data_IF_915585306344
#
_entry.id   IF_915585306344
#
_cell.length_a   1.000
_cell.length_b   1.000
_cell.length_c   1.000
_cell.angle_alpha   90.00
_cell.angle_beta   90.00
_cell.angle_gamma   90.00
#
_symmetry.space_group_name_H-M   'P 1'
#
loop_
_entity.id
_entity.type
_entity.pdbx_description
1 polymer ?
#
# COMPACT_ATOMS: atom_id res chain seq x y z
N UNK A 1 0.23 -16.28 10.08
CA UNK A 1 -0.72 -15.83 8.99
C UNK A 1 -0.79 -17.46 8.09
N UNK A 2 -1.88 -17.42 7.99
CA UNK A 2 -2.11 -18.56 7.39
C UNK A 2 -2.31 -18.15 5.40
N UNK A 3 -2.39 -18.77 4.75
CA UNK A 3 -2.74 -18.23 3.16
C UNK A 3 -3.57 -19.25 2.28
N UNK A 4 -4.35 -18.95 2.04
CA UNK A 4 -5.37 -19.90 1.22
C UNK A 4 -6.26 -19.22 -0.10
N UNK A 5 -6.08 -19.64 -1.16
CA UNK A 5 -6.98 -18.61 -2.54
C UNK A 5 -6.93 -17.30 -2.37
N UNK A 6 -5.54 -17.05 -2.33
CA UNK A 6 -5.21 -15.87 -2.03
C UNK A 6 -5.96 -14.77 -0.65
N UNK A 7 -6.11 -15.29 0.10
CA UNK A 7 -7.05 -14.56 1.66
C UNK A 7 -5.87 -15.50 2.31
N UNK A 8 -5.84 -14.03 3.35
CA UNK A 8 -4.74 -14.30 4.52
C UNK A 8 -5.51 -13.91 5.77
N UNK A 9 -5.55 -15.05 6.22
CA UNK A 9 -6.29 -15.33 8.11
C UNK A 9 -5.03 -14.74 9.01
N UNK A 10 -5.28 -14.10 9.99
CA UNK A 10 -5.05 -13.93 11.46
C UNK A 10 -5.58 -15.28 12.29
N UNK A 11 -4.32 -15.84 12.58
CA UNK A 11 -4.17 -16.66 13.24
C UNK A 11 -3.79 -16.82 15.32
N UNK A 12 -3.89 -17.78 16.17
CA UNK A 12 -3.36 -17.45 17.43
C UNK A 12 -4.21 -16.21 18.19
N UNK A 13 -5.74 -16.40 18.00
CA UNK A 13 -6.19 -15.33 18.54
C UNK A 13 -6.78 -15.50 19.82
N UNK A 14 -6.12 -17.13 20.75
CA UNK A 14 -5.68 -17.14 22.30
C UNK A 14 -4.56 -16.39 23.12
N UNK A 15 -4.28 -15.52 22.20
CA UNK A 15 -2.87 -14.46 22.64
C UNK A 15 -3.43 -13.42 22.76
N UNK A 16 -4.95 -12.83 22.38
CA UNK A 16 -5.75 -11.39 22.24
C UNK A 16 -6.07 -10.91 23.75
N UNK A 17 -6.01 -9.90 24.23
CA UNK A 17 -6.71 -9.43 25.47
C UNK A 17 -6.85 -8.30 25.59
N UNK A 18 -7.47 -7.65 26.17
CA UNK A 18 -7.99 -6.80 26.44
C UNK A 18 -6.87 -5.67 27.06
N UNK A 19 -7.30 -4.53 26.81
CA UNK A 19 -6.06 -3.35 26.96
C UNK A 19 -6.20 -3.13 28.93
N UNK A 20 -7.83 -3.03 29.32
CA UNK A 20 -8.01 -2.82 30.59
C UNK A 20 -7.49 -3.94 31.94
N UNK A 21 -7.21 -5.07 31.24
CA UNK A 21 -6.46 -6.33 32.04
C UNK A 21 -5.33 -6.65 32.26
N UNK A 22 -4.32 -6.07 33.32
CA UNK A 22 -3.09 -6.29 33.73
C UNK A 22 -2.49 -7.70 33.45
N UNK A 23 -2.17 -7.75 32.37
CA UNK A 23 -0.99 -8.75 32.04
C UNK A 23 0.25 -9.55 32.79
N UNK A 24 -0.69 -10.38 33.47
CA UNK A 24 0.16 -11.46 34.08
C UNK A 24 1.88 -11.46 33.47
N UNK A 25 1.91 -11.27 32.26
CA UNK A 25 3.09 -11.73 31.53
C UNK A 25 3.34 -11.08 30.35
N UNK A 26 3.83 -10.48 28.88
CA UNK A 26 3.79 -9.91 28.11
C UNK A 26 4.06 -11.12 26.87
N UNK A 27 2.99 -11.85 26.01
CA UNK A 27 3.22 -12.46 25.03
C UNK A 27 3.82 -11.87 23.68
N UNK A 28 5.09 -11.80 22.78
CA UNK A 28 5.35 -11.70 21.66
C UNK A 28 6.13 -12.62 21.27
N UNK A 29 6.34 -12.64 19.74
CA UNK A 29 7.51 -13.22 19.10
C UNK A 29 8.68 -12.03 19.28
N UNK A 30 9.58 -12.70 19.32
CA UNK A 30 10.97 -11.84 18.95
C UNK A 30 11.23 -11.45 17.75
N UNK A 31 11.78 -10.30 17.90
CA UNK A 31 11.94 -9.57 16.36
C UNK A 31 11.36 -8.82 15.90
N UNK A 32 9.50 -9.34 15.94
CA UNK A 32 8.81 -9.11 15.39
C UNK A 32 7.70 -8.24 16.89
N UNK A 33 8.47 -8.28 18.23
CA UNK A 33 7.55 -7.06 19.04
C UNK A 33 7.82 -5.57 18.66
N UNK A 34 6.93 -4.87 19.16
CA UNK A 34 7.76 -3.74 19.15
C UNK A 34 8.63 -3.01 20.44
N UNK A 35 9.81 -2.23 20.16
CA UNK A 35 10.82 -2.17 21.38
C UNK A 35 10.13 -2.06 22.93
N UNK A 36 9.02 -1.27 22.88
CA UNK A 36 8.69 -1.12 23.98
C UNK A 36 8.19 -2.48 24.93
N UNK A 37 8.05 -3.87 24.00
CA UNK A 37 7.47 -4.80 24.35
C UNK A 37 8.71 -5.65 24.82
N UNK A 38 9.85 -5.62 23.94
CA UNK A 38 10.88 -6.69 23.63
C UNK A 38 11.64 -5.83 25.21
N UNK A 39 11.45 -5.01 26.30
CA UNK A 39 12.39 -4.59 26.85
C UNK A 39 11.94 -5.14 27.81
N UNK A 40 10.35 -5.22 28.46
CA UNK A 40 9.57 -5.50 29.40
C UNK A 40 10.35 -6.96 29.61
N UNK A 41 10.14 -7.47 28.88
CA UNK A 41 10.70 -9.19 29.20
C UNK A 41 12.02 -8.62 30.33
N UNK A 42 12.88 -7.89 30.17
CA UNK A 42 14.15 -7.58 30.64
C UNK A 42 14.14 -6.89 31.81
N UNK A 43 13.32 -6.08 31.89
CA UNK A 43 13.06 -4.91 33.32
C UNK A 43 12.08 -5.72 34.23
N UNK A 44 11.57 -6.93 34.18
CA UNK A 44 10.77 -7.58 35.08
C UNK A 44 9.33 -6.25 35.41
N UNK A 45 9.62 -5.34 34.75
CA UNK A 45 8.65 -4.30 34.17
C UNK A 45 7.27 -4.55 33.64
N UNK A 46 6.05 -4.50 34.55
CA UNK A 46 4.93 -5.11 33.80
C UNK A 46 4.33 -3.64 33.04
N UNK A 47 4.43 -2.69 33.52
CA UNK A 47 3.52 -1.25 32.84
C UNK A 47 3.79 -1.45 31.52
N UNK A 48 4.44 -1.98 30.94
CA UNK A 48 4.19 -1.85 29.03
C UNK A 48 3.39 -3.20 28.76
N UNK A 49 2.42 -3.63 27.58
CA UNK A 49 1.44 -4.20 27.99
C UNK A 49 1.27 -4.27 26.06
N UNK A 50 0.61 -5.15 25.24
CA UNK A 50 0.43 -5.24 23.92
C UNK A 50 -0.95 -4.26 23.60
N UNK A 51 -0.69 -3.17 22.49
CA UNK A 51 -1.57 -2.31 22.17
C UNK A 51 -1.47 -2.58 20.67
N UNK A 52 -2.85 -1.43 20.34
CA UNK A 52 -3.10 -1.27 18.70
C UNK A 52 -1.65 -0.21 18.20
N UNK A 53 -0.87 0.11 19.42
CA UNK A 53 0.05 0.99 18.53
C UNK A 53 1.50 -0.42 18.75
N UNK A 54 1.37 -1.22 19.49
CA UNK A 54 2.20 -2.29 18.98
C UNK A 54 2.50 -3.40 17.92
N UNK A 55 0.92 -3.45 17.61
CA UNK A 55 0.60 -4.10 17.14
C UNK A 55 0.63 -3.83 15.51
N UNK A 56 0.73 -2.60 15.43
CA UNK A 56 0.83 -1.25 14.29
C UNK A 56 2.00 -1.18 14.09
N UNK A 57 3.08 -1.56 15.00
CA UNK A 57 4.51 -1.67 14.58
C UNK A 57 4.91 -3.12 13.95
N UNK A 58 4.10 -4.23 14.49
CA UNK A 58 4.44 -5.40 14.06
C UNK A 58 3.59 -5.91 12.97
N UNK A 59 2.95 -5.15 12.08
CA UNK A 59 2.26 -4.85 11.26
C UNK A 59 3.49 -4.11 9.90
N UNK A 60 4.26 -3.36 10.71
CA UNK A 60 5.08 -2.22 9.92
C UNK A 60 6.64 -3.40 9.20
N UNK A 61 6.79 -3.94 10.31
CA UNK A 61 7.96 -5.31 9.83
C UNK A 61 7.47 -6.25 9.50
N UNK A 62 5.77 -7.05 9.34
CA UNK A 62 6.17 -8.19 8.24
C UNK A 62 5.89 -6.88 7.02
N UNK A 63 4.73 -5.98 6.63
CA UNK A 63 4.64 -5.15 5.66
C UNK A 63 6.14 -5.26 4.91
N UNK A 64 7.25 -4.19 5.45
CA UNK A 64 8.40 -3.98 5.02
C UNK A 64 9.13 -5.58 4.90
N UNK A 65 9.13 -6.93 5.62
CA UNK A 65 10.05 -7.93 5.15
C UNK A 65 9.20 -8.84 4.01
N UNK A 66 7.77 -8.66 3.49
CA UNK A 66 6.82 -9.30 2.80
C UNK A 66 7.32 -8.74 1.40
N UNK A 67 7.36 -7.32 1.57
CA UNK A 67 8.05 -6.39 0.43
C UNK A 67 9.47 -6.13 -0.13
N UNK A 68 9.82 -6.87 0.91
CA UNK A 68 11.86 -6.40 0.49
C UNK A 68 12.14 -8.04 0.90
N UNK A 69 11.79 -9.24 1.20
CA UNK A 69 12.50 -9.71 1.43
C UNK A 69 13.83 -10.00 2.70
N UNK A 70 13.63 -9.06 3.45
CA UNK A 70 14.15 -8.70 4.36
C UNK A 70 13.59 -7.98 5.71
N UNK A 71 14.05 -8.53 7.07
CA UNK A 71 13.55 -8.18 7.79
C UNK A 71 13.72 -6.21 8.13
N UNK A 72 13.53 -5.58 8.91
CA UNK A 72 14.16 -3.81 8.70
C UNK A 72 14.79 -3.69 9.88
N UNK A 73 15.66 -4.44 10.61
CA UNK A 73 16.53 -4.56 11.59
C UNK A 73 17.83 -5.51 10.85
N UNK A 74 17.23 -5.91 10.26
CA UNK A 74 18.08 -7.34 9.85
C UNK A 74 19.35 -6.74 8.62
N UNK A 75 20.48 -5.80 9.31
CA UNK A 75 21.45 -5.26 8.64
C UNK A 75 22.49 -5.64 8.87
N UNK A 76 23.81 -4.72 8.55
CA UNK A 76 24.97 -5.13 8.96
C UNK A 76 25.34 -5.57 10.12
N UNK A 77 24.81 -4.94 11.17
CA UNK A 77 24.68 -5.05 12.47
C UNK A 77 24.04 -6.27 13.04
N UNK A 78 23.80 -6.61 12.20
CA UNK A 78 22.65 -7.53 13.16
C UNK A 78 22.70 -9.08 13.79
N UNK A 79 24.42 -9.44 13.38
CA UNK A 79 24.92 -10.57 13.60
C UNK A 79 25.63 -10.61 14.97
N UNK A 80 25.64 -9.27 16.01
CA UNK A 80 26.57 -9.00 16.89
C UNK A 80 25.25 -8.75 17.84
N UNK A 81 24.51 -8.40 17.33
CA UNK A 81 23.00 -8.41 18.41
C UNK A 81 22.00 -9.04 19.30
N UNK A 82 21.67 -9.29 20.19
CA UNK A 82 21.04 -9.91 20.62
C UNK A 82 19.41 -10.02 20.34
N UNK A 83 18.77 -8.84 19.89
CA UNK A 83 17.95 -8.19 19.92
C UNK A 83 17.94 -7.20 18.56
N UNK A 84 18.14 -7.78 17.32
CA UNK A 84 17.85 -6.58 15.99
C UNK A 84 17.21 -5.27 16.57
N UNK A 85 16.15 -5.67 16.87
CA UNK A 85 14.95 -4.87 17.53
C UNK A 85 15.54 -3.20 17.89
N UNK A 86 16.54 -3.32 18.63
CA UNK A 86 17.43 -2.26 18.82
C UNK A 86 18.34 -1.44 18.40
N UNK A 87 18.87 -2.37 17.35
CA UNK A 87 19.48 -1.36 16.33
C UNK A 87 18.80 -0.43 15.37
N UNK A 88 19.32 0.43 14.61
CA UNK A 88 18.62 1.47 13.72
C UNK A 88 18.10 0.48 12.75
N UNK A 89 16.87 1.15 12.09
CA UNK A 89 16.47 0.45 10.91
C UNK A 89 17.55 0.58 9.57
N UNK A 90 17.52 -0.56 8.69
CA UNK A 90 18.23 -0.39 7.36
C UNK A 90 18.43 0.64 6.56
N UNK A 91 17.73 1.47 6.80
CA UNK A 91 17.35 2.75 5.98
C UNK A 91 17.39 3.94 6.77
N UNK A 92 17.60 3.86 8.27
CA UNK A 92 17.52 5.02 9.02
C UNK A 92 18.21 6.06 8.33
N UNK A 93 17.47 6.92 8.28
CA UNK A 93 17.70 8.57 8.21
C UNK A 93 19.16 9.10 8.84
N UNK A 94 19.09 8.94 9.98
CA UNK A 94 20.09 9.41 11.12
C UNK A 94 21.50 8.60 11.51
N UNK A 95 21.23 7.22 11.10
CA UNK A 95 22.13 6.42 11.95
C UNK A 95 22.44 4.79 10.88
N UNK A 96 23.38 5.19 9.77
CA UNK A 96 23.69 4.29 8.87
C UNK A 96 24.52 2.89 9.33
N UNK A 97 24.78 3.07 10.80
CA UNK A 97 25.58 2.01 11.53
C UNK A 97 24.65 0.17 11.13
N UNK A 98 23.40 0.57 11.10
CA UNK A 98 23.28 -0.94 10.76
C UNK A 98 22.63 -0.82 9.29
N UNK A 99 22.88 -0.49 8.14
CA UNK A 99 22.66 -0.32 6.40
C UNK A 99 22.57 -1.27 6.10
N UNK A 100 22.04 -2.09 5.45
CA UNK A 100 21.86 -3.00 4.65
C UNK A 100 22.67 -2.80 3.09
N UNK A 101 23.57 -3.24 2.50
CA UNK A 101 23.85 -3.21 0.69
C UNK A 101 23.11 -4.26 -0.46
N UNK A 102 21.82 -4.91 0.14
CA UNK A 102 20.98 -6.23 -0.73
C UNK A 102 19.44 -5.51 -1.15
N UNK A 103 19.18 -4.17 -0.93
CA UNK A 103 17.95 -3.80 -1.06
C UNK A 103 17.80 -3.58 -2.42
N UNK A 104 16.58 -4.33 -3.34
CA UNK A 104 16.55 -3.44 -4.34
C UNK A 104 15.24 -2.20 -4.25
N UNK A 105 15.69 -1.12 -4.52
CA UNK A 105 15.07 0.12 -4.67
C UNK A 105 13.75 0.26 -4.88
N UNK A 106 13.33 -0.75 -5.50
CA UNK A 106 11.96 -0.55 -6.43
C UNK A 106 10.52 -0.81 -5.79
N UNK A 107 10.57 -1.08 -4.71
CA UNK A 107 9.44 -2.32 -3.76
C UNK A 107 8.78 -1.03 -2.66
N UNK A 108 8.72 0.03 -3.05
CA UNK A 108 8.11 0.95 -1.48
C UNK A 108 7.71 2.36 -2.44
N UNK A 109 7.09 2.52 -2.37
CA UNK A 109 6.55 4.17 -3.03
C UNK A 109 6.60 5.18 -2.10
N UNK A 110 6.98 6.12 -2.45
CA UNK A 110 7.75 7.36 -1.65
C UNK A 110 6.85 7.18 -0.30
N UNK A 111 5.68 7.39 -0.06
CA UNK A 111 4.78 7.31 0.77
C UNK A 111 4.72 6.06 1.88
N UNK A 112 4.80 5.08 1.41
CA UNK A 112 5.20 3.60 2.30
C UNK A 112 6.61 3.87 2.85
N UNK A 113 7.52 4.50 2.37
CA UNK A 113 9.04 4.68 3.31
C UNK A 113 8.99 5.89 4.04
N UNK A 114 8.02 7.21 3.51
CA UNK A 114 7.67 7.69 4.87
C UNK A 114 7.25 7.20 5.81
N UNK A 115 5.95 6.54 5.88
CA UNK A 115 5.37 5.66 7.29
C UNK A 115 5.99 4.73 8.08
N UNK A 116 6.82 3.90 7.12
CA UNK A 116 7.71 2.98 7.76
C UNK A 116 9.17 3.82 8.77
N UNK A 117 9.65 4.71 7.74
CA UNK A 117 10.36 5.27 8.16
C UNK A 117 9.98 5.86 9.91
N UNK A 118 9.16 6.87 9.57
CA UNK A 118 7.89 7.49 10.73
C UNK A 118 7.87 6.26 11.52
N UNK A 119 7.43 5.24 11.32
CA UNK A 119 7.17 3.74 12.52
C UNK A 119 8.32 3.69 12.97
N UNK A 120 9.64 3.59 12.24
CA UNK A 120 10.76 2.59 12.76
C UNK A 120 12.15 3.56 13.28
N UNK A 121 11.97 4.73 13.38
CA UNK A 121 12.73 6.01 13.88
C UNK A 121 12.16 6.36 15.29
N UNK A 122 11.57 7.53 15.13
CA UNK A 122 10.70 8.79 16.53
C UNK A 122 9.62 7.39 16.88
N UNK A 123 8.77 6.91 15.77
CA UNK A 123 7.76 6.00 16.52
C UNK A 123 8.19 4.42 16.85
N UNK A 124 9.05 3.75 17.07
CA UNK A 124 10.17 2.91 17.52
C UNK A 124 10.19 3.95 19.02
N UNK A 125 10.60 4.51 19.54
CA UNK A 125 11.06 5.49 20.58
C UNK A 125 9.99 5.55 21.42
N UNK A 126 8.86 6.03 20.70
CA UNK A 126 7.67 6.74 21.05
C UNK A 126 6.72 6.02 20.32
N UNK A 127 5.94 4.98 21.01
CA UNK A 127 4.50 4.63 20.28
C UNK A 127 3.59 5.70 19.88
N UNK A 128 3.53 6.68 20.19
CA UNK A 128 2.49 8.08 20.03
C UNK A 128 2.84 8.61 18.52
N UNK A 129 3.82 8.64 18.40
CA UNK A 129 4.22 9.11 16.94
C UNK A 129 4.53 7.99 15.79
N UNK A 130 3.79 6.69 16.31
CA UNK A 130 3.44 5.95 14.86
C UNK A 130 3.01 6.17 14.26
N UNK A 131 2.75 5.91 12.70
CA UNK A 131 1.35 6.18 11.38
C UNK A 131 -0.02 5.44 12.32
N UNK A 132 -0.72 5.36 11.81
CA UNK A 132 -1.96 4.57 12.44
C UNK A 132 -1.72 3.29 10.81
N UNK A 133 -2.73 2.34 11.35
CA UNK A 133 -3.14 1.46 10.53
C UNK A 133 -3.74 1.64 9.14
N UNK A 134 -5.02 2.36 9.79
CA UNK A 134 -5.64 3.30 8.38
C UNK A 134 -4.85 3.96 7.11
N UNK A 135 -3.29 4.78 7.92
CA UNK A 135 -2.57 5.52 7.07
C UNK A 135 -1.66 4.07 6.14
N UNK A 136 -1.50 2.97 6.62
CA UNK A 136 -0.54 2.57 5.98
C UNK A 136 -1.42 1.13 5.07
N UNK A 137 -2.96 1.39 5.61
CA UNK A 137 -3.36 0.41 4.51
C UNK A 137 -4.02 1.33 3.15
N UNK A 138 -4.45 2.46 3.25
CA UNK A 138 -4.13 3.67 2.47
C UNK A 138 -2.93 3.54 1.38
N UNK A 139 -2.07 3.87 2.12
CA UNK A 139 -0.54 3.84 1.44
C UNK A 139 -0.50 2.52 0.57
N UNK A 140 -0.57 1.19 1.20
CA UNK A 140 -0.75 0.20 0.39
C UNK A 140 -1.55 -0.18 -0.77
N UNK A 141 -2.70 0.33 -0.76
CA UNK A 141 -3.88 0.88 -1.47
C UNK A 141 -3.17 1.31 -2.89
N UNK A 142 -3.04 2.67 -2.84
CA UNK A 142 -2.17 3.08 -3.36
C UNK A 142 -0.90 2.62 -4.26
N UNK A 143 -0.03 2.22 -3.34
CA UNK A 143 0.77 1.27 -4.15
C UNK A 143 0.02 0.67 -4.92
N UNK A 144 -0.80 -0.38 -4.99
CA UNK A 144 -1.50 -1.40 -5.74
C UNK A 144 -1.58 -1.21 -7.20
N UNK A 145 -2.39 0.26 -6.81
CA UNK A 145 -3.00 0.48 -8.27
C UNK A 145 -1.99 0.96 -8.77
N UNK A 146 -0.67 0.86 -9.08
CA UNK A 146 0.70 2.11 -9.33
C UNK A 146 1.29 0.60 -10.28
N UNK A 147 0.99 -0.46 -10.06
CA UNK A 147 1.97 -1.51 -10.87
C UNK A 147 1.41 -1.99 -11.59
N UNK A 148 2.38 -2.26 -12.62
CA UNK A 148 2.71 -2.93 -14.23
C UNK A 148 3.40 -3.91 -14.07
N UNK A 149 2.55 -4.83 -14.92
CA UNK A 149 3.50 -6.59 -15.00
C UNK A 149 4.65 -6.26 -16.12
N UNK A 150 5.55 -6.98 -16.72
CA UNK A 150 6.22 -6.87 -17.32
C UNK A 150 5.78 -8.08 -18.48
N UNK A 151 5.14 -8.31 -19.83
CA UNK A 151 5.19 -9.05 -20.32
C UNK A 151 6.46 -10.27 -20.94
N UNK A 152 7.42 -9.73 -20.71
CA UNK A 152 8.92 -10.82 -21.13
C UNK A 152 9.11 -11.06 -19.84
N UNK A 153 9.54 -10.46 -18.49
CA UNK A 153 10.26 -10.92 -17.65
C UNK A 153 8.87 -11.26 -16.25
N UNK A 154 7.87 -11.22 -16.43
CA UNK A 154 6.69 -11.32 -15.65
C UNK A 154 7.05 -10.82 -14.14
N UNK A 155 7.93 -9.64 -13.85
CA UNK A 155 8.01 -8.89 -13.20
C UNK A 155 7.34 -7.07 -13.15
N UNK A 156 6.99 -7.36 -11.56
CA UNK A 156 6.24 -6.28 -11.56
C UNK A 156 6.99 -4.83 -10.82
N UNK A 157 6.03 -3.39 -11.22
CA UNK A 157 7.22 -2.47 -10.79
C UNK A 157 6.34 -0.88 -11.05
N UNK A 158 6.66 0.51 -10.67
CA UNK A 158 5.82 1.19 -10.29
C UNK A 158 5.86 1.78 -11.91
N UNK A 159 4.40 2.26 -12.61
CA UNK A 159 5.01 2.93 -13.54
C UNK A 159 5.29 4.64 -13.76
N UNK A 160 5.56 5.43 -12.24
CA UNK A 160 5.88 6.63 -11.62
C UNK A 160 6.76 6.13 -10.75
N UNK A 161 7.94 5.87 -11.17
CA UNK A 161 8.96 6.09 -10.29
C UNK A 161 9.69 7.62 -10.23
N UNK A 162 9.48 8.03 -9.03
CA UNK A 162 9.97 9.07 -8.66
C UNK A 162 11.13 9.31 -8.70
N UNK A 163 12.14 9.02 -8.81
CA UNK A 163 13.92 8.92 -8.93
C UNK A 163 14.07 8.49 -10.42
N UNK A 164 13.07 8.02 -11.13
CA UNK A 164 13.32 7.53 -12.94
C UNK A 164 11.95 7.59 -13.60
N UNK A 165 12.67 8.59 -14.55
CA UNK A 165 11.30 8.28 -15.84
C UNK A 165 11.94 6.87 -16.62
N UNK A 166 11.53 5.74 -16.28
CA UNK A 166 11.69 4.93 -17.05
C UNK A 166 11.22 4.82 -18.71
N UNK A 167 11.49 4.74 -19.82
CA UNK A 167 10.68 4.42 -20.92
C UNK A 167 10.90 2.56 -21.11
N UNK A 168 11.71 2.47 -20.02
CA UNK A 168 12.13 0.52 -20.01
C UNK A 168 12.09 0.15 -18.59
N UNK A 169 11.57 -1.76 -19.00
CA UNK A 169 11.47 -2.31 -17.55
C UNK A 169 12.75 -2.61 -17.03
N UNK A 170 12.87 -2.15 -15.45
CA UNK A 170 14.05 -1.78 -14.35
C UNK A 170 14.75 -3.19 -14.24
N UNK A 171 13.95 -4.15 -14.86
CA UNK A 171 14.63 -5.59 -14.61
C UNK A 171 15.17 -6.31 -15.87
N UNK A 172 14.78 -5.63 -16.89
CA UNK A 172 15.11 -6.42 -18.33
C UNK A 172 15.36 -5.97 -19.70
N UNK A 173 14.96 -4.55 -18.94
CA UNK A 173 15.21 -3.06 -20.37
C UNK A 173 14.59 -3.24 -21.24
N UNK A 174 12.91 -4.29 -21.33
CA UNK A 174 11.93 -4.23 -22.27
C UNK A 174 11.21 -2.90 -22.20
N UNK A 175 10.80 -2.75 -23.43
CA UNK A 175 9.99 -1.25 -23.22
C UNK A 175 8.51 -1.21 -22.55
N UNK A 176 8.17 -0.36 -22.27
CA UNK A 176 6.47 0.11 -21.01
C UNK A 176 5.55 -0.83 -22.31
N UNK A 177 4.43 -1.64 -22.11
CA UNK A 177 3.87 -1.97 -22.54
C UNK A 177 2.44 -0.76 -22.84
N UNK A 178 1.26 -1.00 -24.22
CA UNK A 178 0.53 -0.17 -24.23
C UNK A 178 -0.18 -0.42 -22.63
N UNK A 179 -0.79 0.57 -21.95
CA UNK A 179 -1.35 0.79 -20.63
C UNK A 179 -2.46 1.88 -20.61
N UNK A 180 -3.29 1.62 -19.71
CA UNK A 180 -4.77 2.39 -19.55
C UNK A 180 -4.33 3.55 -18.25
N UNK A 181 -4.17 4.18 -18.01
CA UNK A 181 -4.02 5.29 -17.30
C UNK A 181 -5.31 5.79 -16.36
N UNK A 182 -5.52 6.14 -15.52
CA UNK A 182 -6.39 6.76 -14.77
C UNK A 182 -6.00 7.40 -13.87
N UNK A 183 -6.40 8.92 -13.88
CA UNK A 183 -6.00 9.65 -12.05
C UNK A 183 -7.72 10.38 -11.78
N UNK A 184 -7.38 10.11 -10.59
CA UNK A 184 -8.73 11.12 -9.55
C UNK A 184 -8.21 12.05 -9.10
N UNK A 185 -9.21 13.16 -8.84
CA UNK A 185 -8.42 14.38 -8.49
C UNK A 185 -9.91 14.65 -7.55
N UNK A 186 -9.68 15.21 -6.37
CA UNK A 186 -10.65 15.69 -5.63
C UNK A 186 -10.43 17.35 -5.32
N UNK A 187 -11.37 18.40 -5.54
CA UNK A 187 -10.62 20.02 -4.69
C UNK A 187 -9.81 20.14 -5.77
N UNK A 188 -9.12 19.61 -6.84
CA UNK A 188 -7.80 19.44 -7.74
C UNK A 188 -6.54 19.11 -7.41
N UNK A 189 -6.74 18.48 -6.32
CA UNK A 189 -5.39 17.70 -5.87
C UNK A 189 -5.94 15.68 -6.41
N UNK A 190 -4.70 15.64 -6.72
CA UNK A 190 -4.39 14.21 -7.11
C UNK A 190 -4.59 13.77 -5.62
N UNK A 191 -5.48 12.27 -5.76
CA UNK A 191 -5.92 11.44 -5.14
C UNK A 191 -5.47 9.81 -5.12
N UNK A 192 -5.58 9.90 -5.90
CA UNK A 192 -5.62 8.24 -6.44
C UNK A 192 -4.94 8.50 -8.37
N UNK A 193 -4.00 7.44 -8.38
CA UNK A 193 -3.20 7.06 -9.59
C UNK A 193 -3.31 5.91 -9.97
N UNK A 194 -3.74 5.49 -11.08
CA UNK A 194 -4.12 3.84 -11.37
C UNK A 194 -3.68 4.03 -12.84
N UNK A 195 -3.07 2.33 -12.98
CA UNK A 195 -2.18 2.34 -13.92
C UNK A 195 -2.16 0.68 -14.24
N UNK A 196 -2.62 0.04 -15.52
CA UNK A 196 -2.83 -1.22 -15.74
C UNK A 196 -2.46 -1.64 -17.32
N UNK A 197 -1.25 -2.75 -17.72
CA UNK A 197 -1.00 -3.23 -19.28
C UNK A 197 -3.22 -3.30 -20.12
N UNK A 198 -2.75 -2.99 -20.67
CA UNK A 198 -3.72 -2.20 -21.82
C UNK A 198 -4.90 -3.97 -22.34
N UNK A 199 -5.84 -4.02 -21.75
CA UNK A 199 -6.47 -4.97 -21.58
C UNK A 199 -7.71 -4.78 -22.71
N UNK A 200 -8.79 -5.61 -23.55
CA UNK A 200 -10.30 -5.41 -23.35
C UNK A 200 -10.45 -6.81 -23.32
N UNK A 201 -11.54 -6.66 -22.11
CA UNK A 201 -11.98 -5.81 -21.24
C UNK A 201 -11.02 -5.40 -20.46
N UNK A 202 -10.85 -3.89 -19.82
CA UNK A 202 -10.13 -3.50 -18.81
C UNK A 202 -11.49 -2.72 -17.66
N UNK A 203 -11.27 -2.76 -16.20
CA UNK A 203 -11.52 -2.54 -15.15
C UNK A 203 -11.27 -1.51 -14.69
N UNK A 204 -11.83 -0.20 -14.25
CA UNK A 204 -11.59 0.98 -13.31
C UNK A 204 -12.13 0.25 -11.56
N UNK A 205 -11.17 0.63 -11.19
CA UNK A 205 -11.84 0.14 -9.65
C UNK A 205 -12.38 1.23 -9.05
N UNK A 206 -13.24 1.34 -7.81
CA UNK A 206 -13.72 1.97 -7.38
C UNK A 206 -13.64 2.87 -6.33
N UNK A 207 -12.56 2.78 -6.19
CA UNK A 207 -11.68 3.70 -5.33
C UNK A 207 -10.92 4.82 -6.09
N UNK A 208 -11.25 5.14 -7.47
CA UNK A 208 -10.79 6.09 -7.96
C UNK A 208 -11.94 6.99 -8.01
N UNK A 209 -13.42 6.36 -7.59
CA UNK A 209 -14.36 6.97 -7.65
C UNK A 209 -15.26 7.45 -6.27
N UNK A 210 -14.94 6.92 -5.25
CA UNK A 210 -15.11 6.69 -3.72
C UNK A 210 -14.30 6.77 -3.21
N UNK A 211 -12.90 6.64 -3.09
CA UNK A 211 -11.77 6.60 -2.07
C UNK A 211 -11.80 5.28 -1.55
N UNK A 212 -11.34 4.99 -0.74
CA UNK A 212 -11.13 3.51 0.18
C UNK A 212 -12.49 3.37 1.21
N UNK A 213 -12.82 2.36 1.35
CA UNK A 213 -13.52 1.83 2.16
C UNK A 213 -12.98 0.53 2.24
N UNK A 214 -12.82 0.18 3.97
CA UNK A 214 -12.59 -0.45 4.60
C UNK A 214 -13.03 -1.66 4.86
N UNK A 215 -14.32 -1.45 4.86
CA UNK A 215 -15.37 -2.62 4.94
C UNK A 215 -16.10 -3.51 3.93
N UNK A 216 -15.68 -2.41 2.52
CA UNK A 216 -16.16 -3.01 1.37
C UNK A 216 -15.21 -3.56 0.47
N UNK A 217 -14.71 -4.43 0.21
CA UNK A 217 -13.57 -4.85 -1.02
C UNK A 217 -14.36 -4.53 -2.08
N UNK A 218 -13.36 -4.20 -2.91
CA UNK A 218 -14.07 -3.56 -4.39
C UNK A 218 -14.28 -4.49 -5.05
N UNK A 219 -15.90 -3.82 -5.63
CA UNK A 219 -16.16 -4.63 -7.22
C UNK A 219 -15.40 -3.97 -8.34
N UNK A 220 -15.57 -4.20 -9.29
CA UNK A 220 -15.67 -3.39 -10.50
C UNK A 220 -16.24 -2.36 -10.44
N UNK A 221 -15.88 -1.03 -10.62
CA UNK A 221 -17.17 -0.04 -10.88
C UNK A 221 -17.26 0.29 -12.53
N UNK A 222 -16.44 0.15 -13.06
CA UNK A 222 -17.07 0.60 -14.27
C UNK A 222 -15.96 -0.32 -15.74
N UNK A 223 -16.43 -0.44 -16.79
CA UNK A 223 -15.52 -1.84 -17.75
C UNK A 223 -15.22 -0.93 -18.55
N UNK A 224 -14.31 -0.68 -19.65
CA UNK A 224 -14.00 -0.29 -20.95
C UNK A 224 -13.93 -1.62 -21.87
N UNK A 225 -14.55 -1.69 -22.43
CA UNK A 225 -14.95 -3.45 -23.43
C UNK A 225 -15.15 -2.56 -25.09
N UNK A 226 -14.41 -2.47 -26.13
CA UNK A 226 -14.80 -2.33 -27.35
C UNK A 226 -15.19 -0.86 -27.47
N UNK A 227 -14.55 -0.25 -26.86
CA UNK A 227 -14.37 1.46 -26.83
C UNK A 227 -16.24 1.75 -25.89
N UNK A 228 -16.79 1.08 -25.39
CA UNK A 228 -17.73 1.09 -24.42
C UNK A 228 -17.44 1.23 -22.82
N UNK A 229 -17.43 2.60 -22.68
CA UNK A 229 -17.45 2.28 -21.30
C UNK A 229 -18.58 1.69 -20.44
N UNK A 230 -19.17 1.14 -19.97
CA UNK A 230 -19.87 0.61 -18.57
C UNK A 230 -19.75 0.53 -17.27
N UNK A 231 -20.80 1.39 -16.55
CA UNK A 231 -20.82 1.41 -15.25
C UNK A 231 -21.59 -0.04 -14.71
N UNK A 232 -21.04 -0.11 -13.37
CA UNK A 232 -21.77 -1.19 -12.67
C UNK A 232 -22.62 -1.64 -11.61
N UNK A 233 -22.88 0.11 -11.33
CA UNK A 233 -23.89 0.43 -10.11
C UNK A 233 -25.06 1.02 -11.21
N UNK A 234 -26.14 1.74 -10.00
CA UNK A 234 -27.39 2.52 -10.17
C UNK A 234 -26.98 3.73 -10.75
N UNK A 235 -26.69 4.05 -11.60
CA UNK A 235 -26.19 5.76 -12.05
C UNK A 235 -27.63 6.42 -11.92
N UNK A 236 -28.94 5.80 -11.90
CA UNK A 236 -30.33 6.86 -12.12
C UNK A 236 -30.27 7.92 -10.84
N UNK A 237 -29.48 7.78 -9.86
CA UNK A 237 -29.30 8.51 -8.80
C UNK A 237 -28.26 9.37 -8.59
N UNK A 238 -27.35 8.84 -9.60
CA UNK A 238 -25.84 9.86 -9.62
C UNK A 238 -25.54 10.36 -10.76
N UNK A 239 -25.20 11.75 -10.09
CA UNK A 239 -24.78 13.22 -11.16
C UNK A 239 -23.27 12.94 -12.00
N UNK A 240 -23.54 11.75 -12.48
CA UNK A 240 -22.41 11.01 -13.90
C UNK A 240 -21.87 12.32 -14.77
N UNK A 241 -20.99 13.01 -15.25
CA UNK A 241 -20.77 13.76 -16.27
C UNK A 241 -19.59 12.92 -17.07
N UNK A 242 -20.01 12.67 -18.50
CA UNK A 242 -18.45 12.32 -19.29
C UNK A 242 -18.51 13.61 -20.20
N UNK A 243 -17.23 13.20 -20.32
CA UNK A 243 -16.67 15.05 -20.89
C UNK A 243 -17.19 16.19 -20.99
N UNK A 244 -18.01 16.71 -19.76
CA UNK A 244 -18.62 17.96 -19.26
C UNK A 244 -20.34 17.43 -19.87
N UNK A 245 -21.02 15.82 -20.48
CA UNK A 245 -21.99 15.74 -20.94
C UNK A 245 -22.67 14.53 -19.56
N UNK A 246 -23.55 15.26 -19.39
CA UNK A 246 -24.83 13.97 -18.72
C UNK A 246 -24.79 13.13 -18.89
N UNK A 247 -24.67 11.80 -18.22
CA UNK A 247 -25.08 10.57 -18.63
C UNK A 247 -26.51 10.36 -18.30
N UNK A 248 -27.49 9.62 -19.35
CA UNK A 248 -28.40 9.22 -19.53
C UNK A 248 -28.67 7.30 -19.98
N UNK A 249 -27.49 6.86 -20.31
CA UNK A 249 -27.28 5.50 -20.35
C UNK A 249 -26.35 4.81 -19.54
N UNK A 250 -26.03 3.57 -18.93
CA UNK A 250 -25.34 3.08 -18.39
C UNK A 250 -23.85 2.65 -19.24
N UNK A 251 -24.54 2.97 -20.39
CA UNK A 251 -23.19 2.52 -21.59
C UNK A 251 -22.56 3.38 -22.28
N UNK A 252 -21.65 3.66 -22.88
CA UNK A 252 -21.40 5.27 -23.51
C UNK A 252 -20.04 4.55 -24.57
N UNK A 253 -20.10 5.09 -25.87
CA UNK A 253 -19.45 5.26 -26.47
C UNK A 253 -18.08 5.82 -26.71
N UNK A 254 -16.66 5.59 -26.33
CA UNK A 254 -16.26 6.52 -26.11
C UNK A 254 -14.75 5.91 -27.60
N UNK A 255 -13.53 7.05 -27.55
CA UNK A 255 -12.79 6.96 -28.33
C UNK A 255 -11.38 7.04 -27.56
N UNK A 256 -10.68 5.98 -26.86
CA UNK A 256 -9.70 5.96 -26.02
C UNK A 256 -8.30 7.00 -26.38
N UNK A 257 -8.26 7.17 -28.08
CA UNK A 257 -6.96 8.14 -28.74
C UNK A 257 -7.42 9.11 -28.12
N UNK A 258 -8.40 9.47 -27.29
CA UNK A 258 -8.33 10.90 -26.84
C UNK A 258 -8.81 10.74 -25.10
N UNK A 259 -8.23 12.02 -24.04
CA UNK A 259 -8.43 11.80 -22.56
C UNK A 259 -9.85 11.89 -22.82
N UNK A 260 -10.73 10.66 -21.82
CA UNK A 260 -11.70 10.89 -21.16
C UNK A 260 -11.51 11.09 -19.88
N UNK A 261 -12.75 12.43 -19.62
CA UNK A 261 -12.78 12.69 -18.20
C UNK A 261 -14.26 12.35 -17.86
N UNK A 262 -14.01 11.76 -16.68
CA UNK A 262 -15.49 11.03 -15.76
C UNK A 262 -15.95 11.87 -14.68
N UNK A 263 -16.84 12.83 -14.56
CA UNK A 263 -17.19 13.63 -12.88
C UNK A 263 -18.01 12.61 -12.42
N UNK A 264 -17.47 12.23 -11.16
CA UNK A 264 -18.64 11.66 -10.10
C UNK A 264 -18.33 11.85 -8.67
N UNK A 265 -19.57 12.26 -8.04
CA UNK A 265 -19.56 13.00 -6.81
C UNK A 265 -18.29 14.01 -5.82
N UNK A 266 -18.21 14.59 -6.94
CA UNK A 266 -17.19 15.78 -6.51
C UNK A 266 -15.40 15.43 -7.00
N UNK A 267 -15.36 13.93 -7.32
CA UNK A 267 -14.26 13.57 -7.71
C UNK A 267 -13.93 13.73 -9.68
N UNK A 268 -12.52 13.97 -10.25
CA UNK A 268 -12.52 14.21 -11.23
C UNK A 268 -12.03 13.33 -11.71
N UNK A 269 -12.06 12.13 -12.37
CA UNK A 269 -10.97 11.02 -13.61
C UNK A 269 -11.19 11.30 -14.65
N UNK A 270 -9.44 11.05 -14.96
CA UNK A 270 -9.17 11.53 -16.48
C UNK A 270 -8.29 10.18 -16.55
N UNK A 271 -8.84 9.43 -17.89
CA UNK A 271 -8.69 8.04 -18.53
C UNK A 271 -7.76 8.37 -19.68
N UNK A 272 -6.78 7.85 -19.97
CA UNK A 272 -6.47 7.82 -21.10
C UNK A 272 -5.37 6.12 -21.80
N UNK A 273 -5.46 6.26 -22.53
CA UNK A 273 -4.57 4.92 -23.33
C UNK A 273 -3.36 5.59 -23.46
N UNK A 274 -2.00 5.06 -22.89
CA UNK A 274 -0.36 5.43 -22.99
C UNK A 274 0.29 4.27 -23.59
#
# INVERSE_FOLDING_TARGET
MCFKDNSAFLIDADNVRYESEKALCVIFTPNYGALEISQTSKNSDTTNYNTMLSDTFSFAIIAYELLNMVHPFDGNSAGDAENFIELPWIEDRKDDSNGSCGLLPFFLTRDLKNLLAQCFEEGKKDPLKRPTMPLFIESLEKASLQVLECENCSMTYYDRDYNREWEIFPYCDAKKPIRLVATSYYQKSEVFYFVSNFTDPIFLPTILFKGIEVVESEWEFAEIANNILIFHHDIQQEKILINNKRLDHYRIEIDLEKELTISYNGFLIKVQKC
#
